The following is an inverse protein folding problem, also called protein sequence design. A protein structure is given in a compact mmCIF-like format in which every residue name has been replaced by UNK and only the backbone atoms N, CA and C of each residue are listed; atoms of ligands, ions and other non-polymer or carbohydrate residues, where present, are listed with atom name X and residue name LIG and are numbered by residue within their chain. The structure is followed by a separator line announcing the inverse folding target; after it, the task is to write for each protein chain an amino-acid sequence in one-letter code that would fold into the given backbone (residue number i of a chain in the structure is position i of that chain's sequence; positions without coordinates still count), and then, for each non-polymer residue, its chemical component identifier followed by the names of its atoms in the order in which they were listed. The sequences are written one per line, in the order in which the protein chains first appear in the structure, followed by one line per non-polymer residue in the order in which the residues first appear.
data_IF_712971471749
#
_entry.id   IF_712971471749
#
_cell.length_a   1.000
_cell.length_b   1.000
_cell.length_c   1.000
_cell.angle_alpha   90.00
_cell.angle_beta   90.00
_cell.angle_gamma   90.00
#
_symmetry.space_group_name_H-M   'P 1'
#
loop_
_entity.id
_entity.type
_entity.pdbx_description
1 polymer ?
#
# COMPACT_ATOMS: atom_id res chain seq x y z
N UNK A 1 46.92 -10.89 61.99
CA UNK A 1 46.71 -9.48 61.57
C UNK A 1 46.22 -10.12 60.73
N UNK A 2 44.52 -10.27 60.65
CA UNK A 2 43.86 -11.06 59.07
C UNK A 2 43.34 -10.94 58.18
N UNK A 3 44.29 -11.17 56.75
CA UNK A 3 44.07 -10.39 55.51
C UNK A 3 42.38 -10.84 55.14
N UNK A 4 41.49 -10.53 55.50
CA UNK A 4 40.20 -10.91 54.56
C UNK A 4 40.33 -10.76 53.07
N UNK A 5 40.38 -11.59 52.02
CA UNK A 5 40.28 -11.87 50.89
C UNK A 5 38.54 -11.81 50.16
N UNK A 6 38.62 -10.56 49.72
CA UNK A 6 37.57 -10.12 49.16
C UNK A 6 37.16 -10.76 47.99
N UNK A 7 36.18 -11.87 47.92
CA UNK A 7 36.12 -12.38 46.07
C UNK A 7 35.13 -11.03 45.32
N UNK A 8 35.28 -10.74 44.59
CA UNK A 8 34.47 -10.02 44.01
C UNK A 8 34.14 -10.49 42.25
N UNK A 9 33.22 -11.31 42.48
CA UNK A 9 32.26 -11.89 41.52
C UNK A 9 32.20 -11.18 40.44
N UNK A 10 32.46 -11.16 39.12
CA UNK A 10 32.68 -10.40 37.80
C UNK A 10 31.13 -10.71 37.45
N UNK A 11 29.72 -10.62 37.36
CA UNK A 11 28.89 -10.85 36.51
C UNK A 11 28.94 -10.08 35.13
N UNK A 12 29.25 -11.26 34.40
CA UNK A 12 29.39 -10.95 32.68
C UNK A 12 27.68 -11.32 32.51
N UNK A 13 26.82 -9.68 32.25
CA UNK A 13 25.91 -9.89 31.46
C UNK A 13 26.21 -10.23 29.95
N UNK A 14 26.21 -11.64 29.69
CA UNK A 14 26.09 -11.88 28.23
C UNK A 14 24.84 -11.54 27.54
N UNK A 15 24.96 -9.96 26.81
CA UNK A 15 24.39 -9.78 25.58
C UNK A 15 24.30 -10.74 24.67
N UNK A 16 22.97 -11.81 24.40
CA UNK A 16 22.53 -12.07 23.35
C UNK A 16 21.97 -11.72 22.28
N UNK A 17 23.00 -11.35 21.21
CA UNK A 17 22.29 -10.30 20.33
C UNK A 17 22.28 -11.28 19.02
N UNK A 18 20.92 -11.70 19.37
CA UNK A 18 19.71 -12.32 18.36
C UNK A 18 19.89 -11.75 17.04
N UNK A 19 20.59 -12.42 16.30
CA UNK A 19 20.50 -11.76 14.74
C UNK A 19 19.44 -12.48 14.14
N UNK A 20 18.39 -11.21 13.92
CA UNK A 20 17.06 -11.64 12.98
C UNK A 20 17.41 -11.39 12.06
N UNK A 21 17.85 -13.14 11.05
CA UNK A 21 17.98 -13.02 9.84
C UNK A 21 16.79 -12.65 9.00
N UNK A 22 17.27 -11.69 8.43
CA UNK A 22 16.36 -11.19 7.19
C UNK A 22 15.66 -11.82 6.01
N UNK A 23 14.67 -12.05 5.74
CA UNK A 23 14.39 -12.88 4.10
C UNK A 23 13.41 -12.02 3.40
N UNK A 24 13.43 -12.06 2.26
CA UNK A 24 12.24 -11.72 1.38
C UNK A 24 10.92 -12.46 0.32
N UNK A 25 9.90 -11.78 0.37
CA UNK A 25 8.36 -12.41 -0.19
C UNK A 25 8.17 -11.68 -1.42
N UNK A 26 8.54 -12.63 -2.27
CA UNK A 26 7.93 -12.38 -3.76
C UNK A 26 7.22 -13.46 -4.26
N UNK A 27 6.63 -12.64 -5.39
CA UNK A 27 5.87 -13.66 -5.96
C UNK A 27 4.87 -12.90 -7.36
N UNK A 28 3.76 -13.64 -7.78
CA UNK A 28 2.97 -13.05 -8.75
C UNK A 28 1.66 -12.91 -8.33
N UNK A 29 0.80 -12.36 -8.63
CA UNK A 29 -0.27 -12.08 -8.66
C UNK A 29 -1.34 -12.32 -10.33
N UNK A 30 -2.03 -13.08 -10.43
CA UNK A 30 -3.05 -13.04 -11.37
C UNK A 30 -4.55 -13.19 -11.47
N UNK A 31 -5.14 -12.86 -12.07
CA UNK A 31 -6.50 -13.57 -12.44
C UNK A 31 -6.82 -14.75 -12.93
N UNK A 32 -8.09 -15.58 -12.66
CA UNK A 32 -8.56 -16.57 -13.39
C UNK A 32 -9.83 -16.21 -13.81
N UNK A 33 -9.50 -16.11 -15.20
CA UNK A 33 -10.73 -15.94 -16.54
C UNK A 33 -11.07 -14.69 -16.59
N UNK A 34 -11.88 -14.26 -17.40
CA UNK A 34 -12.43 -13.23 -17.91
C UNK A 34 -12.33 -12.08 -16.96
N UNK A 35 -11.69 -10.66 -16.87
CA UNK A 35 -11.75 -9.74 -16.12
C UNK A 35 -13.20 -9.20 -16.75
N UNK A 36 -13.63 -8.15 -15.87
CA UNK A 36 -14.41 -6.93 -15.69
C UNK A 36 -14.10 -6.07 -17.76
N UNK A 37 -14.95 -5.74 -18.09
CA UNK A 37 -14.76 -4.76 -19.09
C UNK A 37 -14.08 -3.71 -18.64
N UNK A 38 -13.41 -3.11 -19.63
CA UNK A 38 -12.92 -1.60 -18.98
C UNK A 38 -13.95 -0.73 -19.25
N UNK A 39 -13.75 0.58 -18.36
CA UNK A 39 -14.93 1.52 -18.01
C UNK A 39 -14.16 2.38 -18.79
N UNK A 40 -14.31 3.06 -19.55
CA UNK A 40 -13.77 4.57 -19.87
C UNK A 40 -14.30 5.20 -19.04
N UNK A 41 -13.76 6.61 -18.90
CA UNK A 41 -13.54 7.91 -17.78
C UNK A 41 -14.02 8.89 -18.91
N UNK A 42 -15.25 9.59 -17.75
CA UNK A 42 -16.05 10.40 -18.57
C UNK A 42 -15.47 11.78 -18.00
N UNK A 43 -14.62 12.65 -18.60
CA UNK A 43 -14.01 13.69 -18.18
C UNK A 43 -14.12 14.81 -18.40
N UNK A 44 -15.30 14.80 -19.72
CA UNK A 44 -15.52 15.95 -20.61
C UNK A 44 -16.21 16.81 -19.86
N UNK A 45 -16.86 16.97 -18.50
CA UNK A 45 -17.37 17.83 -17.71
C UNK A 45 -16.74 19.07 -17.10
N UNK A 46 -15.23 18.90 -17.26
CA UNK A 46 -14.32 19.62 -17.25
C UNK A 46 -13.56 19.69 -18.87
N UNK A 47 -13.38 20.88 -19.37
CA UNK A 47 -12.24 21.22 -20.40
C UNK A 47 -10.99 20.86 -19.97
N UNK A 48 -10.46 21.30 -18.99
CA UNK A 48 -8.87 20.92 -18.72
C UNK A 48 -9.12 19.46 -18.43
N UNK A 49 -9.63 18.46 -17.86
CA UNK A 49 -9.58 16.92 -17.50
C UNK A 49 -9.71 16.49 -18.95
N UNK A 50 -10.95 16.95 -19.80
CA UNK A 50 -11.16 16.22 -21.61
C UNK A 50 -10.21 16.59 -22.23
N UNK A 51 -9.62 17.29 -22.35
CA UNK A 51 -8.25 17.78 -22.51
C UNK A 51 -6.70 17.34 -22.12
N UNK A 52 -6.90 16.60 -21.49
CA UNK A 52 -5.45 16.19 -20.60
C UNK A 52 -4.81 14.96 -21.15
N UNK A 53 -5.64 14.31 -21.56
CA UNK A 53 -5.11 12.93 -22.53
C UNK A 53 -5.22 13.19 -23.96
N UNK A 54 -4.70 12.61 -24.79
CA UNK A 54 -4.92 12.44 -26.24
C UNK A 54 -5.20 11.33 -26.29
N UNK A 55 -5.35 9.89 -25.65
CA UNK A 55 -6.00 8.93 -25.67
C UNK A 55 -7.21 9.18 -24.45
N UNK A 56 -7.97 7.67 -24.40
CA UNK A 56 -9.26 7.51 -23.54
C UNK A 56 -8.78 6.80 -22.56
N UNK A 57 -8.64 7.33 -21.49
CA UNK A 57 -8.66 6.93 -20.16
C UNK A 57 -9.47 6.26 -19.31
N UNK A 58 -9.24 4.80 -18.90
CA UNK A 58 -9.80 3.58 -18.28
C UNK A 58 -9.88 3.77 -16.74
N UNK A 59 -10.63 2.88 -15.86
CA UNK A 59 -10.14 2.89 -14.62
C UNK A 59 -9.82 2.13 -14.40
N UNK A 60 -9.02 2.55 -13.33
CA UNK A 60 -7.81 1.74 -12.66
C UNK A 60 -8.30 1.03 -11.79
N UNK A 61 -9.19 0.63 -11.72
CA UNK A 61 -9.87 -0.59 -10.62
C UNK A 61 -9.97 -1.74 -11.09
N UNK A 62 -9.40 -2.28 -11.81
CA UNK A 62 -9.18 -3.19 -12.08
C UNK A 62 -7.76 -3.74 -13.23
N UNK A 63 -6.61 -3.15 -13.29
CA UNK A 63 -5.68 -3.49 -14.48
C UNK A 63 -5.50 -4.83 -14.64
N UNK A 64 -5.58 -5.55 -15.33
CA UNK A 64 -5.25 -7.20 -15.74
C UNK A 64 -4.71 -7.19 -17.45
N UNK A 65 -3.45 -7.97 -17.33
CA UNK A 65 -2.54 -7.76 -18.52
C UNK A 65 -3.12 -8.96 -19.48
N UNK A 66 -3.18 -9.13 -20.24
CA UNK A 66 -3.70 -10.16 -21.51
C UNK A 66 -3.20 -11.73 -20.91
N UNK A 67 -1.90 -11.91 -20.22
CA UNK A 67 -1.98 -13.24 -19.75
C UNK A 67 -2.43 -13.12 -18.37
N UNK A 68 -3.52 -12.86 -17.76
CA UNK A 68 -4.16 -12.57 -16.28
C UNK A 68 -3.73 -11.74 -15.54
N UNK A 69 -2.16 -11.55 -15.53
CA UNK A 69 -0.98 -10.39 -14.71
C UNK A 69 -2.24 -9.39 -13.88
N UNK A 70 -2.27 -9.24 -12.55
CA UNK A 70 -2.97 -8.32 -11.96
C UNK A 70 -2.25 -7.21 -11.49
N UNK A 71 -1.64 -6.15 -12.11
CA UNK A 71 -1.55 -4.82 -11.55
C UNK A 71 -2.15 -4.54 -10.14
N UNK A 72 -1.36 -3.42 -9.34
CA UNK A 72 -2.29 -2.82 -8.16
C UNK A 72 -2.91 -3.57 -7.21
N UNK A 73 -2.22 -4.44 -7.01
CA UNK A 73 -2.20 -5.48 -6.04
C UNK A 73 -2.00 -5.02 -4.70
N UNK A 74 -2.22 -4.78 -3.79
CA UNK A 74 -1.55 -4.68 -2.37
C UNK A 74 -1.31 -6.28 -1.53
N UNK A 75 0.27 -6.28 -1.44
CA UNK A 75 0.39 -7.72 -0.89
C UNK A 75 1.02 -6.86 0.31
N UNK A 76 0.53 -7.12 1.76
CA UNK A 76 1.47 -6.51 2.52
C UNK A 76 1.21 -7.86 3.85
N UNK A 77 2.07 -8.14 4.97
CA UNK A 77 2.01 -8.39 6.39
C UNK A 77 1.19 -8.06 7.11
N UNK A 78 0.39 -8.90 8.53
CA UNK A 78 -0.34 -8.37 9.39
C UNK A 78 0.93 -9.16 10.46
N UNK A 79 0.89 -8.33 11.63
CA UNK A 79 1.36 -8.91 13.06
C UNK A 79 2.40 -8.87 12.85
N UNK A 80 3.73 -7.94 12.11
CA UNK A 80 4.89 -7.97 12.12
C UNK A 80 5.49 -6.84 13.27
N UNK A 81 6.28 -7.22 14.33
CA UNK A 81 6.72 -6.26 15.26
C UNK A 81 7.52 -5.65 14.57
N UNK A 82 7.85 -4.04 14.38
CA UNK A 82 8.75 -3.31 13.61
C UNK A 82 8.92 -2.35 14.77
N UNK A 83 10.31 -1.71 14.65
CA UNK A 83 10.90 -0.60 15.64
C UNK A 83 11.86 0.33 14.73
N UNK A 84 11.94 -0.08 13.18
CA UNK A 84 13.20 0.64 12.63
C UNK A 84 12.54 1.94 12.08
N UNK A 85 11.32 2.56 12.97
CA UNK A 85 11.13 4.05 12.86
C UNK A 85 10.09 4.27 11.71
N UNK A 86 9.59 5.58 11.21
CA UNK A 86 8.77 5.91 9.82
C UNK A 86 9.64 6.06 9.39
N UNK A 87 9.68 5.85 7.91
CA UNK A 87 10.33 6.29 6.77
C UNK A 87 10.07 8.26 6.76
N UNK A 88 11.51 8.63 6.64
CA UNK A 88 11.57 9.95 6.30
C UNK A 88 11.06 10.76 5.10
N UNK A 89 11.06 9.99 4.06
CA UNK A 89 10.52 10.30 2.31
C UNK A 89 8.91 10.27 2.90
N UNK A 90 8.32 11.28 2.22
CA UNK A 90 7.33 11.32 2.06
C UNK A 90 6.44 10.06 1.22
N UNK A 91 5.33 9.25 1.61
CA UNK A 91 4.73 9.32 0.68
C UNK A 91 3.75 10.58 -0.40
N UNK A 92 3.74 9.89 -1.87
CA UNK A 92 3.43 11.03 -2.53
C UNK A 92 1.97 10.51 -3.46
N UNK A 93 1.11 11.59 -3.25
CA UNK A 93 -0.36 11.29 -4.03
C UNK A 93 0.12 12.42 -5.06
N UNK A 94 -0.73 12.26 -6.10
CA UNK A 94 -0.49 13.41 -7.16
C UNK A 94 -2.07 13.01 -7.57
N UNK A 95 -2.24 14.55 -8.18
CA UNK A 95 -3.56 14.99 -9.02
C UNK A 95 -3.10 15.89 -10.49
N UNK A 96 -2.49 14.56 -11.26
CA UNK A 96 -1.81 14.42 -12.78
C UNK A 96 -3.14 13.81 -13.80
N UNK A 97 -3.28 14.38 -14.70
CA UNK A 97 -4.35 14.32 -15.62
C UNK A 97 -5.63 13.83 -15.08
N UNK A 98 -6.30 15.01 -14.49
CA UNK A 98 -7.64 14.55 -13.67
C UNK A 98 -7.73 12.78 -13.31
N UNK A 99 -6.40 12.28 -12.65
CA UNK A 99 -6.93 11.06 -11.95
C UNK A 99 -5.68 11.28 -10.43
N UNK A 100 -5.94 10.40 -9.91
CA UNK A 100 -4.83 10.33 -8.33
C UNK A 100 -3.85 9.27 -8.98
N UNK A 101 -2.87 9.71 -8.55
CA UNK A 101 -1.22 8.87 -8.71
C UNK A 101 -0.83 8.75 -7.63
N UNK A 102 0.20 7.72 -7.42
CA UNK A 102 -0.58 6.08 -8.00
C UNK A 102 -2.02 5.76 -7.34
N UNK A 103 -2.58 5.12 -8.37
CA UNK A 103 -4.14 4.40 -8.18
C UNK A 103 -4.41 3.29 -6.79
N UNK A 104 -2.81 2.68 -6.69
CA UNK A 104 -2.71 2.15 -5.10
C UNK A 104 -1.07 2.25 -4.78
N UNK A 105 -1.39 2.64 -3.63
CA UNK A 105 -0.15 3.07 -2.59
C UNK A 105 0.18 2.08 -1.09
N UNK A 106 0.70 2.16 -0.70
CA UNK A 106 1.11 2.07 1.00
C UNK A 106 1.90 2.80 1.30
N UNK A 107 1.55 3.29 3.02
CA UNK A 107 2.59 4.37 3.40
C UNK A 107 2.54 3.42 5.27
N UNK A 108 3.44 3.84 5.58
CA UNK A 108 3.45 3.46 7.28
C UNK A 108 2.87 4.47 7.81
N UNK A 109 1.83 4.23 9.34
CA UNK A 109 1.04 5.61 10.31
C UNK A 109 2.41 6.01 10.45
N UNK A 110 1.92 7.44 10.68
CA UNK A 110 2.61 8.88 10.98
C UNK A 110 3.72 8.59 9.94
N UNK A 111 3.86 8.17 8.78
CA UNK A 111 4.50 8.65 7.81
C UNK A 111 4.19 10.40 6.72
N UNK A 112 5.05 10.91 6.62
CA UNK A 112 4.64 12.28 5.68
C UNK A 112 3.95 11.81 4.46
N UNK A 113 2.13 11.87 4.07
CA UNK A 113 1.56 12.26 2.57
C UNK A 113 2.07 13.60 2.18
N UNK A 114 2.62 13.70 0.91
CA UNK A 114 2.57 14.86 0.54
C UNK A 114 1.71 15.02 -0.61
N UNK A 115 0.65 15.75 -0.86
CA UNK A 115 -0.54 15.39 -1.89
C UNK A 115 -0.32 16.79 -2.59
N UNK A 116 0.01 16.56 -4.05
CA UNK A 116 0.20 17.04 -4.97
C UNK A 116 -1.18 17.79 -5.91
N UNK A 117 -1.14 19.11 -6.60
CA UNK A 117 -1.99 19.42 -7.53
C UNK A 117 -1.08 19.77 -8.94
N UNK A 118 -0.55 18.80 -9.74
CA UNK A 118 0.21 19.11 -10.72
C UNK A 118 -1.06 19.62 -11.94
N UNK A 119 -2.53 19.29 -12.03
CA UNK A 119 -3.37 19.63 -13.16
C UNK A 119 -3.28 21.14 -13.02
N UNK A 120 -4.12 21.79 -13.90
CA UNK A 120 -4.61 23.38 -14.19
C UNK A 120 -5.81 23.21 -13.35
N UNK A 121 -6.65 22.70 -12.81
CA UNK A 121 -7.76 22.78 -12.46
C UNK A 121 -7.92 22.59 -10.95
N UNK A 122 -9.54 22.67 -10.59
CA UNK A 122 -9.72 22.47 -9.11
C UNK A 122 -9.89 21.18 -8.89
N UNK A 123 -9.15 20.07 -7.82
CA UNK A 123 -9.42 18.99 -6.93
C UNK A 123 -10.09 19.30 -5.69
N UNK A 124 -9.97 17.90 -4.56
CA UNK A 124 -10.09 17.79 -3.55
C UNK A 124 -9.55 16.64 -3.12
N UNK A 125 -9.11 16.43 -1.69
CA UNK A 125 -8.59 15.64 -1.78
C UNK A 125 -9.58 15.12 -0.30
N UNK A 126 -10.84 13.87 -0.25
CA UNK A 126 -11.46 13.58 1.12
C UNK A 126 -10.62 12.24 1.41
N UNK A 127 -10.06 11.95 2.14
CA UNK A 127 -10.08 10.55 2.61
C UNK A 127 -10.96 9.93 3.84
N UNK A 128 -11.10 8.42 3.10
CA UNK A 128 -12.09 7.91 3.65
C UNK A 128 -11.83 6.93 4.65
N UNK A 129 -10.83 7.23 6.19
CA UNK A 129 -10.15 6.27 6.76
C UNK A 129 -10.66 5.14 7.95
N UNK A 130 -10.87 4.39 8.64
CA UNK A 130 -11.68 3.57 9.13
C UNK A 130 -10.89 3.86 10.85
N UNK A 131 -10.17 4.54 11.44
CA UNK A 131 -9.60 4.58 12.32
C UNK A 131 -9.16 5.63 12.64
N UNK A 132 -8.27 6.43 11.72
CA UNK A 132 -7.77 7.75 11.99
C UNK A 132 -8.87 8.88 11.34
N UNK A 133 -8.58 9.55 11.79
CA UNK A 133 -9.79 11.20 11.71
C UNK A 133 -9.61 11.65 10.13
N UNK A 134 -10.84 11.72 9.36
CA UNK A 134 -11.05 12.38 7.97
C UNK A 134 -10.99 13.31 7.70
N UNK A 135 -10.18 13.71 6.57
CA UNK A 135 -9.90 15.00 5.96
C UNK A 135 -10.31 15.35 4.94
N UNK A 136 -11.06 16.44 4.49
CA UNK A 136 -11.66 16.42 3.07
C UNK A 136 -10.97 18.00 3.20
N UNK A 137 -10.24 18.72 1.93
CA UNK A 137 -10.17 19.49 1.74
C UNK A 137 -10.37 20.08 -0.05
N UNK A 138 -10.13 21.29 -0.44
CA UNK A 138 -9.88 21.54 -1.72
C UNK A 138 -8.00 21.49 -1.97
N UNK A 139 -7.59 21.52 -3.41
CA UNK A 139 -6.67 21.85 -3.88
C UNK A 139 -7.19 22.26 -5.08
N UNK A 140 -7.09 23.60 -4.99
CA UNK A 140 -7.33 24.41 -6.24
C UNK A 140 -5.85 24.64 -7.20
N UNK A 141 -6.51 25.15 -8.28
CA UNK A 141 -4.86 25.08 -9.75
C UNK A 141 -3.55 25.96 -8.68
N UNK A 142 -3.85 26.64 -7.92
CA UNK A 142 -3.03 27.37 -7.73
C UNK A 142 -1.79 26.87 -6.25
N UNK A 143 -2.54 26.06 -5.43
CA UNK A 143 -2.09 24.83 -4.61
C UNK A 143 -1.57 24.06 -4.56
N UNK A 144 0.04 23.56 -5.40
CA UNK A 144 1.01 22.77 -6.15
C UNK A 144 0.90 21.41 -4.85
N UNK A 145 0.86 21.88 -3.60
CA UNK A 145 1.26 21.14 -2.32
C UNK A 145 0.38 21.15 -1.31
N UNK A 146 0.15 20.01 -0.70
CA UNK A 146 -0.14 20.24 0.78
C UNK A 146 0.31 18.79 1.12
N UNK A 147 0.58 18.74 3.06
CA UNK A 147 1.15 17.69 3.61
C UNK A 147 -0.03 17.00 4.84
N UNK A 148 -0.50 15.94 4.70
CA UNK A 148 -1.23 14.99 5.38
C UNK A 148 -0.49 14.12 5.83
N UNK A 149 -1.21 13.31 7.29
CA UNK A 149 -0.60 11.72 7.83
C UNK A 149 -1.64 11.09 8.41
N UNK A 150 -1.78 9.94 8.60
CA UNK A 150 -2.34 9.05 9.09
C UNK A 150 -1.41 8.18 10.32
N UNK A 151 -1.87 8.58 11.46
CA UNK A 151 -1.04 8.80 12.75
C UNK A 151 -0.96 7.21 13.47
N UNK A 152 -2.31 6.42 13.37
CA UNK A 152 -2.34 5.22 13.37
C UNK A 152 -2.65 3.95 11.75
N UNK A 153 -2.31 3.05 12.01
CA UNK A 153 -1.80 2.10 11.36
C UNK A 153 -3.58 1.79 11.09
N UNK A 154 -4.45 1.64 9.95
CA UNK A 154 -5.78 0.87 9.27
C UNK A 154 -5.76 -1.05 9.10
N UNK A 155 -6.70 -0.89 9.51
CA UNK A 155 -6.91 -2.74 9.26
C UNK A 155 -6.91 -3.28 7.91
N UNK A 156 -7.44 -2.81 6.92
CA UNK A 156 -7.40 -2.57 5.33
C UNK A 156 -7.19 -1.14 4.67
N UNK A 157 -6.66 -1.76 3.58
CA UNK A 157 -6.78 -0.34 2.64
C UNK A 157 -8.21 0.44 2.31
N UNK A 158 -7.88 1.95 2.31
CA UNK A 158 -9.40 3.07 2.50
C UNK A 158 -8.76 3.43 0.93
N UNK A 159 -10.23 4.17 0.57
CA UNK A 159 -9.69 5.07 -0.31
C UNK A 159 -9.99 6.71 0.05
N UNK A 160 -9.14 7.52 -0.63
CA UNK A 160 -8.97 8.60 -1.33
C UNK A 160 -9.60 9.04 -2.06
N UNK A 161 -10.74 10.30 -2.31
CA UNK A 161 -11.67 10.36 -3.42
C UNK A 161 -11.38 11.82 -3.50
N UNK A 162 -11.99 12.35 -4.78
CA UNK A 162 -12.04 13.73 -5.58
C UNK A 162 -13.99 13.69 -4.93
N UNK A 163 -14.18 14.76 -4.59
CA UNK A 163 -16.09 14.99 -4.39
C UNK A 163 -16.17 15.62 -5.61
N UNK A 164 -15.12 16.62 -6.28
CA UNK A 164 -15.78 17.40 -7.58
C UNK A 164 -16.07 16.35 -8.50
N UNK A 165 -14.65 15.40 -8.95
CA UNK A 165 -14.78 15.06 -10.24
C UNK A 165 -14.95 12.94 -9.46
N UNK A 166 -16.05 12.60 -9.63
CA UNK A 166 -16.41 11.14 -9.16
C UNK A 166 -15.69 10.31 -9.55
N UNK A 167 -14.35 10.04 -10.62
CA UNK A 167 -14.35 9.13 -11.17
C UNK A 167 -12.49 9.31 -10.24
N UNK A 168 -12.24 9.93 -10.03
CA UNK A 168 -10.39 10.41 -9.50
C UNK A 168 -10.69 9.79 -7.92
N UNK A 169 -10.51 8.23 -7.90
CA UNK A 169 -9.85 7.48 -6.66
C UNK A 169 -8.77 7.10 -6.34
N UNK A 170 -8.35 7.07 -5.33
CA UNK A 170 -6.87 6.19 -5.03
C UNK A 170 -7.04 5.80 -3.78
N UNK A 171 -6.56 4.23 -3.76
CA UNK A 171 -6.48 3.51 -2.39
C UNK A 171 -4.90 3.16 -1.53
N UNK A 172 -5.12 3.41 -0.33
CA UNK A 172 -4.08 3.18 0.44
C UNK A 172 -3.98 2.48 1.52
N UNK A 173 -3.01 1.62 1.66
CA UNK A 173 -2.27 0.87 2.77
C UNK A 173 -1.80 2.10 3.78
N UNK A 174 -2.25 2.05 5.14
CA UNK A 174 -1.89 2.88 6.30
C UNK A 174 -1.29 1.29 7.27
N UNK A 175 0.24 0.98 6.97
CA UNK A 175 0.36 0.22 7.65
C UNK A 175 1.46 0.28 9.00
N UNK A 176 1.79 -0.70 10.12
CA UNK A 176 2.51 -0.22 11.05
C UNK A 176 4.10 -1.13 10.99
N UNK A 177 4.15 -1.46 9.71
CA UNK A 177 4.96 -2.07 9.40
C UNK A 177 5.46 -1.73 8.26
N UNK A 178 6.90 -1.54 7.41
CA UNK A 178 7.11 -1.37 6.19
C UNK A 178 6.86 -1.96 4.98
N UNK A 179 6.89 -3.77 5.35
CA UNK A 179 6.25 -4.58 4.59
C UNK A 179 5.32 -5.25 3.82
N UNK A 180 5.32 -4.61 2.62
CA UNK A 180 3.93 -3.86 1.91
C UNK A 180 4.59 -4.30 0.45
N UNK A 181 4.01 -4.53 -0.70
CA UNK A 181 4.34 -4.13 -2.06
C UNK A 181 2.94 -3.90 -2.69
N UNK A 182 3.11 -3.08 -3.88
CA UNK A 182 2.25 -2.84 -5.02
C UNK A 182 2.57 -3.78 -6.19
N UNK A 183 1.82 -4.46 -6.48
CA UNK A 183 1.90 -5.10 -7.94
C UNK A 183 2.14 -4.22 -9.35
N UNK A 184 3.42 -4.95 -10.16
CA UNK A 184 3.68 -4.10 -11.05
C UNK A 184 2.63 -4.53 -12.29
N UNK A 185 2.75 -4.16 -13.51
CA UNK A 185 2.23 -4.28 -14.58
C UNK A 185 2.04 -5.68 -15.23
N UNK A 186 2.75 -6.27 -14.71
CA UNK A 186 3.58 -7.70 -15.01
C UNK A 186 2.49 -8.70 -13.96
N UNK A 187 2.49 -8.11 -12.55
CA UNK A 187 1.76 -8.61 -11.74
C UNK A 187 3.03 -9.35 -10.66
N UNK A 188 3.51 -8.82 -10.69
CA UNK A 188 5.27 -8.90 -9.68
C UNK A 188 4.95 -8.64 -8.45
N UNK A 189 5.20 -8.63 -7.50
CA UNK A 189 5.37 -8.16 -6.08
C UNK A 189 7.17 -8.91 -5.44
N UNK A 190 7.62 -7.50 -4.81
CA UNK A 190 9.20 -7.86 -4.11
C UNK A 190 8.46 -7.16 -2.21
N UNK A 191 9.04 -7.98 -1.42
CA UNK A 191 8.89 -7.57 -0.20
C UNK A 191 10.10 -8.26 0.56
N UNK A 192 11.40 -7.31 0.50
CA UNK A 192 13.10 -7.26 1.54
C UNK A 192 12.70 -7.19 2.64
N UNK A 193 13.73 -7.29 3.64
CA UNK A 193 14.54 -7.40 4.53
C UNK A 193 13.27 -7.69 6.04
N UNK A 194 12.25 -8.73 5.68
CA UNK A 194 11.31 -9.13 6.47
C UNK A 194 11.58 -10.14 7.51
N UNK A 195 11.62 -9.89 8.72
CA UNK A 195 12.51 -10.50 10.22
C UNK A 195 11.95 -11.70 9.80
N UNK A 196 12.80 -12.76 10.51
CA UNK A 196 12.71 -14.79 10.11
C UNK A 196 10.71 -14.32 10.89
N UNK A 197 10.39 -16.02 11.05
CA UNK A 197 8.99 -15.79 11.21
C UNK A 197 8.02 -16.55 10.57
N UNK A 198 6.72 -16.19 11.07
CA UNK A 198 5.31 -17.29 10.42
C UNK A 198 4.23 -15.57 10.20
N UNK A 199 3.96 -15.55 9.40
CA UNK A 199 3.34 -14.31 8.64
C UNK A 199 2.03 -14.40 7.96
N UNK A 200 0.67 -14.17 8.88
CA UNK A 200 -0.21 -13.69 7.48
C UNK A 200 0.03 -12.59 6.43
N UNK A 201 0.28 -13.14 4.90
CA UNK A 201 -0.06 -12.25 4.45
C UNK A 201 -1.24 -12.33 3.59
N UNK A 202 -1.29 -10.96 3.05
CA UNK A 202 -2.65 -10.59 2.51
C UNK A 202 -2.27 -10.02 1.37
N UNK A 203 -3.12 -10.63 -0.16
CA UNK A 203 -3.12 -9.98 -1.74
C UNK A 203 -4.69 -9.31 -1.33
N UNK A 204 -4.70 -7.70 -1.20
CA UNK A 204 -5.70 -7.49 -1.50
C UNK A 204 -6.00 -6.78 -3.01
N UNK A 205 -6.85 -6.55 -3.56
CA UNK A 205 -7.52 -5.81 -5.23
C UNK A 205 -8.68 -5.31 -4.69
N UNK A 206 -9.04 -4.05 -5.57
CA UNK A 206 -10.20 -3.12 -5.32
C UNK A 206 -11.31 -3.76 -5.27
N UNK A 207 -11.65 -4.49 -6.24
CA UNK A 207 -13.08 -5.60 -6.59
C UNK A 207 -13.30 -6.60 -5.74
N UNK A 208 -11.95 -7.06 -5.03
CA UNK A 208 -11.90 -8.14 -4.22
C UNK A 208 -11.54 -7.35 -2.68
N UNK A 209 -12.05 -5.75 -2.71
CA UNK A 209 -11.72 -5.44 -1.12
C UNK A 209 -12.75 -6.35 0.10
N UNK A 210 -13.65 -6.13 -0.03
CA UNK A 210 -14.44 -7.66 0.86
C UNK A 210 -14.01 -9.06 1.37
N UNK A 211 -13.12 -9.59 0.57
CA UNK A 211 -12.46 -10.89 0.22
C UNK A 211 -11.16 -10.81 -0.17
N UNK A 212 -10.29 -10.24 0.29
CA UNK A 212 -9.03 -10.09 0.05
C UNK A 212 -8.34 -11.85 0.51
N UNK A 213 -7.48 -12.45 -0.66
CA UNK A 213 -6.93 -13.48 -0.74
C UNK A 213 -5.97 -13.55 0.76
N UNK A 214 -5.92 -14.60 1.52
CA UNK A 214 -4.63 -14.59 2.64
C UNK A 214 -4.06 -16.04 2.86
N UNK A 215 -2.69 -16.25 3.33
CA UNK A 215 -2.27 -17.18 3.36
C UNK A 215 -1.24 -16.88 4.49
N UNK A 216 -0.21 -17.94 4.98
CA UNK A 216 0.53 -17.72 5.95
C UNK A 216 1.69 -18.52 5.31
N UNK A 217 2.91 -17.62 5.62
CA UNK A 217 3.77 -17.72 4.76
C UNK A 217 4.96 -17.69 6.24
N UNK A 218 6.10 -18.66 5.70
CA UNK A 218 7.31 -18.73 7.00
C UNK A 218 8.21 -18.35 6.42
N UNK A 219 9.00 -16.96 6.70
CA UNK A 219 9.99 -16.52 6.20
C UNK A 219 11.30 -16.70 7.14
N UNK A 220 12.27 -17.32 6.29
CA UNK A 220 14.14 -17.31 6.75
C UNK A 220 14.64 -16.63 6.45
N UNK A 221 15.76 -17.20 5.97
CA UNK A 221 17.04 -16.68 5.48
C UNK A 221 16.31 -16.71 3.64
N UNK A 222 16.88 -15.57 3.07
CA UNK A 222 16.75 -15.90 1.74
C UNK A 222 15.42 -15.55 1.12
N UNK A 223 14.80 -16.17 -0.33
CA UNK A 223 13.78 -15.87 -0.84
C UNK A 223 12.44 -16.87 -0.24
N UNK A 224 11.64 -15.95 -0.19
CA UNK A 224 10.42 -16.97 -0.10
C UNK A 224 9.19 -16.77 -1.13
N UNK A 225 9.00 -17.75 -1.89
CA UNK A 225 7.59 -17.36 -2.81
C UNK A 225 6.25 -17.77 -2.52
N UNK A 226 5.43 -16.67 -3.17
CA UNK A 226 4.23 -17.38 -2.50
C UNK A 226 2.85 -16.03 -3.73
N UNK A 227 2.74 -17.13 -4.82
CA UNK A 227 1.57 -16.78 -5.71
C UNK A 227 0.38 -16.80 -5.21
N UNK A 228 -0.51 -15.70 -5.62
CA UNK A 228 -1.76 -14.81 -5.33
C UNK A 228 -2.66 -15.61 -6.49
N UNK A 229 -3.89 -16.13 -6.71
CA UNK A 229 -4.92 -16.08 -7.61
C UNK A 229 -6.24 -15.72 -7.51
N UNK A 230 -6.74 -14.62 -8.13
CA UNK A 230 -8.03 -14.30 -7.79
C UNK A 230 -8.92 -14.94 -8.74
N UNK A 231 -9.87 -15.41 -8.30
CA UNK A 231 -11.12 -16.13 -9.17
C UNK A 231 -12.08 -15.25 -9.15
N UNK A 232 -13.00 -15.29 -9.91
CA UNK A 232 -14.64 -14.42 -9.66
C UNK A 232 -15.39 -15.13 -8.83
N UNK A 233 -15.85 -14.60 -7.68
CA UNK A 233 -16.95 -14.92 -6.72
C UNK A 233 -18.31 -15.79 -7.56
N UNK A 234 -18.19 -16.75 -6.65
CA UNK A 234 -19.09 -17.59 -7.00
C UNK A 234 -20.77 -16.99 -7.06
N UNK A 235 -21.48 -16.96 -7.49
CA UNK A 235 -22.63 -16.52 -7.36
C UNK A 235 -23.11 -17.44 -6.71
N UNK A 236 -24.12 -16.54 -5.29
CA UNK A 236 -24.85 -17.30 -4.51
C UNK A 236 -26.01 -17.75 -5.40
N UNK A 237 -26.17 -19.32 -5.08
CA UNK A 237 -27.48 -19.26 -5.75
C UNK A 237 -28.68 -19.17 -4.98
#
# INVERSE_FOLDING_TARGET
MVLHKKNIGLVILLLLFSYSFAGSLKGHVKFDGKGPRNKKLRMDADPVCGSSHSESVFSESFKMSSNGSLAECLVYLKNVSYDGGVPKEPAVLDQKGCIYLPHVFGMMAGQELLIKNSDATLHNIHSMPKVNKEFNFAMPKVLKEKKASFPKAEPNPFYIKCDVHPWMKSWVLVSDNPYFAVTDSDGNYNIDNIPSGTYEVICWQEKFKKKPLTASVKIGEGETKKDFTFSRPKSKK
#
